data_IF_392522572686
#
_entry.id   IF_392522572686
#
_cell.length_a   1.000
_cell.length_b   1.000
_cell.length_c   1.000
_cell.angle_alpha   90.00
_cell.angle_beta   90.00
_cell.angle_gamma   90.00
#
_symmetry.space_group_name_H-M   'P 1'
#
loop_
_entity.id
_entity.type
_entity.pdbx_description
1 polymer ?
#
# COMPACT_ATOMS: atom_id res chain seq x y z
N UNK A 1 -8.09 3.55 -4.12
CA UNK A 1 -8.21 4.91 -3.28
C UNK A 1 -7.96 6.14 -4.30
N UNK A 2 -9.17 6.53 -4.58
CA UNK A 2 -9.48 7.80 -5.63
C UNK A 2 -8.66 9.36 -4.93
N UNK A 3 -8.59 8.73 -3.63
CA UNK A 3 -8.47 10.20 -2.65
C UNK A 3 -6.87 9.70 -2.38
N UNK A 4 -6.34 10.83 -1.21
CA UNK A 4 -5.16 10.89 -1.12
C UNK A 4 -4.54 9.03 -0.09
N UNK A 5 -3.65 8.24 -1.03
CA UNK A 5 -3.58 7.52 0.08
C UNK A 5 -2.51 7.40 1.41
N UNK A 6 -2.24 6.69 2.24
CA UNK A 6 -0.86 7.01 3.51
C UNK A 6 0.52 7.28 3.01
N UNK A 7 0.41 6.88 1.76
CA UNK A 7 2.10 7.41 1.21
C UNK A 7 2.02 9.01 0.82
N UNK A 8 0.59 9.31 0.19
CA UNK A 8 0.23 11.00 0.01
C UNK A 8 0.40 11.82 1.28
N UNK A 9 -0.17 11.31 2.01
CA UNK A 9 -0.16 12.31 3.44
C UNK A 9 1.67 11.89 4.13
N UNK A 10 1.82 10.75 4.10
CA UNK A 10 3.39 10.79 4.37
C UNK A 10 4.11 12.26 3.56
N UNK A 11 4.07 11.62 2.25
CA UNK A 11 4.96 12.58 1.25
C UNK A 11 4.00 14.36 1.57
N UNK A 12 3.27 14.39 1.77
CA UNK A 12 2.84 15.80 2.38
C UNK A 12 4.15 16.79 3.58
N UNK A 13 3.86 15.43 4.55
CA UNK A 13 4.21 15.66 5.85
C UNK A 13 6.31 15.84 5.95
N UNK A 14 6.31 15.79 4.93
CA UNK A 14 7.62 15.09 4.69
C UNK A 14 8.03 16.39 3.75
N UNK A 15 7.45 17.01 2.97
CA UNK A 15 7.38 18.32 2.11
C UNK A 15 6.97 19.44 3.08
N UNK A 16 6.40 19.50 4.16
CA UNK A 16 5.69 20.41 4.83
C UNK A 16 7.29 20.43 5.89
N UNK A 17 7.88 19.51 6.31
CA UNK A 17 9.30 19.78 6.70
C UNK A 17 10.37 20.04 6.23
N UNK A 18 9.98 20.32 4.77
CA UNK A 18 11.51 20.14 4.11
C UNK A 18 12.42 19.28 3.92
N UNK A 19 11.89 17.73 3.86
CA UNK A 19 12.23 16.93 4.07
C UNK A 19 12.20 15.96 2.53
N UNK A 20 11.24 16.49 1.94
CA UNK A 20 11.16 15.38 0.54
C UNK A 20 11.66 16.56 -0.54
N UNK A 21 12.57 16.01 -1.59
CA UNK A 21 12.72 16.32 -2.45
C UNK A 21 12.21 16.22 -4.17
N UNK A 22 11.79 14.78 -3.83
CA UNK A 22 10.78 14.08 -5.04
C UNK A 22 9.95 12.93 -4.50
N UNK A 23 8.37 12.61 -4.61
CA UNK A 23 7.98 11.47 -4.73
C UNK A 23 6.92 11.30 -5.77
N UNK A 24 6.84 9.88 -6.03
CA UNK A 24 6.51 9.02 -6.84
C UNK A 24 6.01 8.13 -6.39
N UNK A 25 4.60 7.08 -6.81
CA UNK A 25 3.77 6.42 -6.25
C UNK A 25 3.64 5.26 -8.21
N UNK A 26 3.98 5.86 -8.82
CA UNK A 26 4.20 5.62 -10.41
C UNK A 26 4.03 4.04 -10.40
N UNK A 27 5.38 3.36 -9.30
CA UNK A 27 5.87 1.63 -9.11
C UNK A 27 3.80 1.26 -8.58
N UNK A 28 3.41 1.58 -8.17
CA UNK A 28 2.16 1.18 -7.42
C UNK A 28 0.87 1.27 -7.82
N UNK A 29 0.95 -0.11 -8.35
CA UNK A 29 -1.16 -0.49 -9.08
C UNK A 29 -1.92 -1.16 -8.27
N UNK A 30 -3.26 -0.84 -8.05
CA UNK A 30 -3.90 -1.46 -7.46
C UNK A 30 -4.21 -2.52 -7.96
N UNK A 31 -4.24 -3.86 -7.00
CA UNK A 31 -4.74 -5.12 -7.35
C UNK A 31 -3.41 -6.10 -7.45
N UNK A 32 -2.38 -4.95 -7.16
CA UNK A 32 -1.04 -6.30 -7.66
C UNK A 32 -1.14 -6.95 -6.92
N UNK A 33 -0.62 -8.26 -6.65
CA UNK A 33 0.03 -9.49 -6.13
C UNK A 33 1.62 -8.78 -5.63
N UNK A 34 2.12 -9.58 -4.55
CA UNK A 34 4.23 -9.88 -4.58
C UNK A 34 4.68 -10.02 -5.87
N UNK A 35 3.96 -11.36 -6.61
CA UNK A 35 4.69 -11.27 -7.93
C UNK A 35 4.62 -10.48 -8.92
N UNK A 36 3.52 -9.74 -9.09
CA UNK A 36 3.50 -8.06 -9.92
C UNK A 36 4.31 -7.27 -9.52
N UNK A 37 4.41 -7.27 -7.95
CA UNK A 37 5.75 -6.15 -7.78
C UNK A 37 6.62 -6.09 -7.68
N UNK A 38 7.29 -7.55 -7.80
CA UNK A 38 8.46 -8.53 -8.32
C UNK A 38 9.13 -7.88 -9.85
N UNK A 39 8.16 -8.09 -10.47
CA UNK A 39 8.39 -8.10 -12.21
C UNK A 39 8.29 -6.71 -12.17
N UNK A 40 7.78 -5.63 -11.56
CA UNK A 40 7.89 -4.33 -11.76
C UNK A 40 9.16 -3.67 -11.05
N UNK A 41 9.30 -4.04 -9.92
CA UNK A 41 10.98 -3.86 -9.68
C UNK A 41 12.12 -4.25 -10.51
N UNK A 42 11.75 -4.98 -11.22
CA UNK A 42 13.07 -5.78 -11.84
C UNK A 42 12.98 -4.85 -13.23
N UNK A 43 11.97 -4.03 -13.55
CA UNK A 43 11.52 -3.63 -14.60
C UNK A 43 13.19 -2.38 -15.12
N UNK A 44 13.15 -1.76 -16.66
CA UNK A 44 13.91 -0.99 -16.48
C UNK A 44 13.89 0.65 -15.61
N UNK A 45 12.44 0.78 -16.16
CA UNK A 45 11.77 2.23 -15.57
C UNK A 45 11.57 1.79 -14.13
N UNK A 46 11.19 1.13 -13.19
CA UNK A 46 11.50 0.94 -11.95
C UNK A 46 13.27 1.01 -11.68
N UNK A 47 13.92 0.68 -12.13
CA UNK A 47 15.64 0.78 -11.67
C UNK A 47 16.19 1.98 -11.77
N UNK A 48 15.42 2.77 -13.37
CA UNK A 48 15.47 4.34 -12.82
C UNK A 48 15.22 5.43 -12.13
N UNK A 49 13.81 5.16 -11.85
CA UNK A 49 12.68 5.69 -10.66
C UNK A 49 13.77 5.63 -9.06
N UNK A 50 13.70 4.04 -9.37
CA UNK A 50 14.50 4.02 -7.72
C UNK A 50 15.89 4.18 -7.34
N UNK A 51 16.87 4.36 -8.79
CA UNK A 51 18.26 4.79 -8.54
C UNK A 51 18.31 5.69 -7.52
N UNK A 52 17.86 6.72 -7.63
CA UNK A 52 17.89 8.15 -6.28
C UNK A 52 17.15 7.93 -5.23
N UNK A 53 16.28 6.71 -4.91
CA UNK A 53 15.23 7.06 -4.31
C UNK A 53 16.61 6.59 -2.39
N UNK A 54 16.17 7.43 -1.79
CA UNK A 54 16.52 7.01 -0.39
C UNK A 54 15.63 7.14 0.89
N UNK A 55 14.29 6.61 0.21
CA UNK A 55 13.22 6.02 1.47
C UNK A 55 12.37 4.80 -0.33
N UNK A 56 11.79 4.14 0.15
CA UNK A 56 11.09 3.06 -0.31
C UNK A 56 9.83 2.69 0.61
N UNK A 57 8.68 2.65 0.21
CA UNK A 57 7.63 1.90 1.04
C UNK A 57 6.49 0.83 0.28
N UNK A 58 7.40 -0.25 0.75
CA UNK A 58 6.20 -1.41 0.43
C UNK A 58 5.09 -1.69 0.80
N UNK A 59 4.05 -1.73 0.25
CA UNK A 59 2.76 -2.39 0.72
C UNK A 59 2.35 -3.22 -0.34
N UNK A 60 2.82 -5.05 0.08
CA UNK A 60 2.34 -5.78 -0.61
C UNK A 60 2.54 -7.02 -0.06
N UNK A 61 1.62 -8.19 -0.53
CA UNK A 61 1.12 -9.25 -0.02
C UNK A 61 -0.58 -9.55 0.53
N UNK A 62 -1.08 -8.45 0.54
CA UNK A 62 -2.28 -8.53 0.97
C UNK A 62 -3.46 -9.03 -0.22
N UNK A 63 -3.19 -8.12 -1.51
CA UNK A 63 -3.69 -9.05 -2.67
C UNK A 63 -3.22 -10.71 -2.99
N UNK A 64 -2.15 -11.23 -2.49
CA UNK A 64 -1.84 -12.79 -3.07
C UNK A 64 -2.94 -13.54 -2.39
N UNK A 65 -3.57 -12.99 -0.80
CA UNK A 65 -4.92 -13.58 -0.50
C UNK A 65 -5.87 -12.95 -0.57
N UNK A 66 -6.18 -11.51 -1.06
CA UNK A 66 -7.69 -10.66 -0.99
C UNK A 66 -8.34 -11.66 -2.48
N UNK A 67 -7.23 -12.01 -3.40
CA UNK A 67 -7.33 -12.97 -4.65
C UNK A 67 -8.53 -14.26 -4.21
N UNK A 68 -8.40 -14.79 -3.43
CA UNK A 68 -8.59 -15.87 -3.22
C UNK A 68 -9.82 -16.00 -2.36
N UNK A 69 -10.64 -15.08 -1.81
CA UNK A 69 -11.48 -14.50 -1.11
C UNK A 69 -12.66 -14.72 -1.80
N UNK A 70 -13.58 -15.04 -1.67
CA UNK A 70 -14.83 -15.25 -1.96
C UNK A 70 -15.92 -14.69 -1.00
N UNK A 71 -16.52 -13.33 -1.39
CA UNK A 71 -17.38 -12.45 -0.17
C UNK A 71 -18.92 -12.87 -0.96
N UNK A 72 -19.45 -13.22 0.56
CA UNK A 72 -21.09 -13.48 0.52
C UNK A 72 -21.47 -11.81 0.89
N UNK A 73 -22.17 -11.09 0.28
CA UNK A 73 -22.17 -9.44 0.90
C UNK A 73 -23.29 -9.59 1.98
N UNK A 74 -24.40 -10.70 1.60
CA UNK A 74 -26.08 -10.80 2.40
C UNK A 74 -25.39 -11.47 3.88
N UNK A 75 -24.70 -12.64 3.98
CA UNK A 75 -24.37 -12.98 5.05
C UNK A 75 -23.38 -12.86 6.01
N UNK A 76 -22.23 -11.45 5.37
CA UNK A 76 -20.64 -11.27 5.46
C UNK A 76 -20.10 -12.78 5.69
N UNK A 77 -20.54 -13.83 5.01
CA UNK A 77 -19.76 -14.90 5.18
C UNK A 77 -18.58 -14.82 4.04
N UNK A 78 -17.57 -15.22 4.74
CA UNK A 78 -16.47 -16.05 3.10
C UNK A 78 -15.95 -16.91 3.09
N UNK A 79 -15.79 -17.08 1.99
CA UNK A 79 -14.68 -18.69 1.52
C UNK A 79 -13.58 -18.54 0.93
N UNK A 80 -12.49 -18.95 1.09
CA UNK A 80 -11.39 -19.36 0.63
C UNK A 80 -10.82 -20.94 1.04
N UNK A 81 -10.07 -21.19 -0.12
CA UNK A 81 -9.31 -22.55 0.39
C UNK A 81 -7.93 -21.91 1.08
N UNK A 82 -7.53 -23.46 1.94
CA UNK A 82 -7.01 -22.91 2.89
C UNK A 82 -5.72 -23.44 2.55
N UNK A 83 -5.56 -24.60 1.62
CA UNK A 83 -4.40 -25.03 0.42
C UNK A 83 -3.89 -23.66 -0.08
N UNK A 84 -4.64 -23.04 -0.74
CA UNK A 84 -4.29 -22.25 -1.61
C UNK A 84 -3.69 -20.81 -1.03
N UNK A 85 -4.32 -20.44 0.23
CA UNK A 85 -3.75 -19.34 1.01
C UNK A 85 -2.60 -19.67 1.57
N UNK A 86 -2.39 -21.08 2.17
CA UNK A 86 -0.80 -21.39 2.52
C UNK A 86 0.65 -21.38 1.36
N UNK A 87 -0.49 -21.41 -0.18
CA UNK A 87 0.93 -21.35 -0.66
C UNK A 87 1.28 -19.96 -1.35
N UNK A 88 -0.12 -19.00 -1.29
CA UNK A 88 0.13 -17.82 -1.41
C UNK A 88 0.73 -17.01 -0.59
N UNK A 89 0.81 -17.33 0.57
CA UNK A 89 1.46 -17.01 2.00
C UNK A 89 3.32 -16.87 1.54
N UNK A 90 3.60 -18.77 1.19
CA UNK A 90 4.56 -19.13 0.72
C UNK A 90 5.08 -18.25 -0.06
N UNK A 91 4.53 -17.76 -1.26
CA UNK A 91 4.65 -16.98 -2.27
C UNK A 91 5.38 -15.74 -2.14
N UNK A 92 4.18 -15.04 -1.06
CA UNK A 92 4.50 -13.75 -0.50
C UNK A 92 5.79 -13.49 0.31
N UNK A 93 6.58 -14.90 0.91
CA UNK A 93 7.12 -14.72 1.54
C UNK A 93 8.33 -14.45 0.80
N UNK A 94 8.86 -15.11 -0.53
CA UNK A 94 9.60 -15.21 -1.33
C UNK A 94 9.59 -14.31 -2.16
N UNK A 95 8.80 -13.67 -2.61
CA UNK A 95 8.82 -12.86 -3.41
C UNK A 95 9.18 -11.23 -2.20
N UNK A 96 8.81 -10.90 -1.54
CA UNK A 96 8.88 -9.75 -0.46
C UNK A 96 10.45 -10.08 -0.64
N UNK A 97 11.35 -10.99 -0.15
CA UNK A 97 12.70 -11.38 0.27
C UNK A 97 13.14 -10.82 -1.58
N UNK A 98 12.62 -11.36 -2.59
CA UNK A 98 13.38 -10.95 -3.82
C UNK A 98 13.24 -9.39 -4.34
N UNK A 99 11.64 -8.63 -4.09
CA UNK A 99 11.51 -7.14 -3.88
C UNK A 99 12.52 -6.59 -2.89
N UNK A 100 12.75 -6.81 -1.99
CA UNK A 100 13.89 -6.16 -1.29
C UNK A 100 14.90 -6.17 -0.87
N UNK A 101 15.31 -7.48 -1.93
CA UNK A 101 17.13 -7.09 -2.64
C UNK A 101 17.07 -6.30 -3.79
N UNK A 102 16.11 -6.54 -4.50
CA UNK A 102 15.90 -5.86 -5.98
C UNK A 102 16.28 -4.42 -5.66
N UNK A 103 15.44 -4.00 -4.93
CA UNK A 103 15.65 -2.57 -4.54
C UNK A 103 16.78 -1.90 -3.85
N UNK A 104 17.20 -2.86 -3.02
CA UNK A 104 18.68 -2.64 -2.18
C UNK A 104 20.05 -2.70 -3.40
N UNK A 105 19.34 -3.14 -4.37
CA UNK A 105 20.81 -3.62 -5.76
C UNK A 105 20.71 -2.48 -6.42
N UNK A 106 19.32 -1.87 -6.75
CA UNK A 106 19.38 -0.36 -7.42
C UNK A 106 19.68 0.85 -6.51
N UNK A 107 18.41 0.74 -5.30
CA UNK A 107 19.07 1.92 -4.53
C UNK A 107 19.68 1.38 -2.92
N UNK A 108 20.62 1.28 -3.07
CA UNK A 108 21.86 1.08 -1.99
C UNK A 108 21.87 1.93 -0.78
N UNK A 109 21.18 3.28 -1.09
CA UNK A 109 21.31 4.04 0.27
C UNK A 109 20.17 4.42 0.60
N UNK A 110 18.97 4.15 -0.05
CA UNK A 110 17.11 3.51 0.35
C UNK A 110 17.34 3.05 1.47
N UNK A 111 16.68 4.25 2.66
CA UNK A 111 15.88 3.17 3.74
C UNK A 111 14.71 2.57 3.09
N UNK A 112 14.24 0.98 3.65
CA UNK A 112 13.44 0.05 2.87
C UNK A 112 12.28 0.13 3.99
N UNK A 113 10.69 0.40 3.81
CA UNK A 113 9.84 0.19 5.13
C UNK A 113 8.67 -0.96 4.69
N UNK A 114 8.54 -2.12 4.87
CA UNK A 114 7.73 -2.85 4.70
C UNK A 114 6.20 -2.84 5.63
N UNK A 115 5.26 -2.35 4.73
CA UNK A 115 3.66 -1.97 5.78
C UNK A 115 3.24 -3.31 5.66
N UNK A 116 2.85 -3.00 7.09
CA UNK A 116 1.41 -4.34 7.55
C UNK A 116 -0.01 -3.47 7.20
N UNK A 117 -0.64 -4.58 7.57
CA UNK A 117 -2.42 -4.70 7.02
C UNK A 117 -3.22 -4.09 8.47
N UNK A 118 -4.05 -3.49 8.56
CA UNK A 118 -5.28 -3.91 8.98
C UNK A 118 -6.09 -4.63 9.00
N UNK A 119 -7.15 -5.42 9.96
CA UNK A 119 -7.92 -6.01 9.89
C UNK A 119 -9.17 -5.54 8.15
N UNK A 120 -9.14 -6.28 7.10
CA UNK A 120 -9.29 -5.80 5.89
C UNK A 120 -11.39 -6.33 5.92
N UNK A 121 -11.63 -7.47 6.90
CA UNK A 121 -12.75 -7.39 6.91
C UNK A 121 -13.65 -7.55 8.36
N UNK A 122 -13.99 -6.31 8.70
CA UNK A 122 -14.31 -6.08 10.50
C UNK A 122 -15.50 -5.98 10.39
N UNK A 123 -16.35 -6.62 9.15
CA UNK A 123 -17.82 -6.99 9.12
C UNK A 123 -18.23 -8.26 8.50
N UNK A 124 -16.83 -9.32 8.52
CA UNK A 124 -17.09 -10.56 8.72
C UNK A 124 -17.77 -11.43 9.84
N UNK A 125 -18.75 -12.74 9.52
CA UNK A 125 -19.59 -12.91 9.86
C UNK A 125 -18.41 -13.09 11.28
N UNK A 126 -19.55 -13.56 12.49
CA UNK A 126 -18.73 -13.25 13.80
C UNK A 126 -17.74 -14.96 13.96
N UNK A 127 -18.71 -15.92 13.42
CA UNK A 127 -17.76 -17.13 13.74
C UNK A 127 -16.79 -17.78 12.58
N UNK A 128 -16.27 -16.75 11.61
CA UNK A 128 -15.33 -16.36 11.01
C UNK A 128 -14.29 -15.54 11.18
N UNK A 129 -14.53 -14.71 12.08
CA UNK A 129 -13.63 -13.21 12.54
C UNK A 129 -12.22 -14.07 12.88
N UNK A 130 -12.45 -14.75 14.22
CA UNK A 130 -10.62 -15.67 14.12
C UNK A 130 -10.23 -16.02 12.89
N UNK A 131 -10.66 -17.12 12.18
CA UNK A 131 -10.32 -17.95 11.04
C UNK A 131 -9.57 -16.81 9.85
N UNK A 132 -10.09 -15.49 9.86
CA UNK A 132 -9.78 -14.66 8.94
C UNK A 132 -8.30 -14.36 9.38
N UNK A 133 -9.06 -13.90 10.93
CA UNK A 133 -7.73 -13.02 11.72
C UNK A 133 -6.08 -13.89 11.19
N UNK A 134 -6.40 -14.90 11.84
CA UNK A 134 -5.49 -15.91 11.68
C UNK A 134 -4.66 -16.03 10.37
N UNK A 135 -5.29 -16.16 9.57
CA UNK A 135 -4.54 -15.65 8.11
C UNK A 135 -3.64 -14.34 8.04
N UNK A 136 -4.77 -13.08 8.32
CA UNK A 136 -3.69 -11.89 8.35
C UNK A 136 -2.69 -11.93 9.66
N UNK A 137 -2.65 -12.70 10.73
CA UNK A 137 -1.29 -13.03 11.53
C UNK A 137 -0.14 -13.44 10.80
N UNK A 138 -1.01 -14.78 10.35
CA UNK A 138 0.36 -15.15 9.32
C UNK A 138 0.75 -14.70 8.04
N UNK A 139 0.46 -13.53 7.64
CA UNK A 139 0.79 -12.45 6.67
C UNK A 139 1.70 -11.51 7.39
N UNK A 140 1.07 -11.03 8.53
CA UNK A 140 2.28 -10.09 9.05
C UNK A 140 3.41 -10.68 9.68
N UNK A 141 3.79 -11.91 10.37
CA UNK A 141 4.95 -12.90 10.63
C UNK A 141 5.60 -12.97 9.50
N UNK A 142 5.29 -13.12 8.34
CA UNK A 142 5.91 -13.65 7.40
C UNK A 142 6.41 -12.20 6.82
N UNK A 143 5.27 -10.88 6.57
CA UNK A 143 6.63 -9.35 6.24
C UNK A 143 7.42 -9.18 7.15
N UNK A 144 6.93 -9.01 8.36
CA UNK A 144 7.85 -8.42 9.63
C UNK A 144 9.47 -9.82 9.66
N UNK A 145 8.87 -10.79 9.31
CA UNK A 145 10.28 -11.96 9.13
C UNK A 145 11.28 -11.39 8.49
N UNK A 146 10.62 -11.25 6.89
CA UNK A 146 11.21 -11.60 5.62
C UNK A 146 11.76 -9.53 5.61
N UNK A 147 10.94 -9.01 6.18
CA UNK A 147 11.80 -7.29 6.62
C UNK A 147 12.88 -7.38 7.22
N UNK A 148 12.94 -7.86 8.20
CA UNK A 148 13.95 -7.65 9.56
C UNK A 148 15.13 -8.31 8.89
N UNK A 149 14.84 -9.88 8.42
CA UNK A 149 15.98 -10.53 7.82
C UNK A 149 16.83 -10.31 6.79
N UNK A 150 16.29 -8.90 6.17
CA UNK A 150 16.95 -8.18 4.65
C UNK A 150 16.97 -7.11 5.09
N UNK A 151 17.23 -6.54 6.37
CA UNK A 151 17.38 -4.71 6.50
C UNK A 151 16.54 -4.14 6.56
N UNK A 152 15.11 -4.19 6.18
CA UNK A 152 14.11 -3.04 6.13
C UNK A 152 13.45 -3.49 7.43
N UNK A 153 12.39 -1.99 7.59
CA UNK A 153 11.84 -1.95 8.55
C UNK A 153 10.40 -2.38 8.23
N UNK A 154 9.82 -3.39 9.46
CA UNK A 154 8.39 -3.72 8.74
C UNK A 154 7.61 -2.29 9.91
N UNK A 155 6.60 -2.09 9.44
CA UNK A 155 5.28 -0.93 10.22
C UNK A 155 4.45 -1.66 10.34
N UNK A 156 4.22 -2.07 11.97
CA UNK A 156 2.72 -3.12 12.14
C UNK A 156 1.69 -1.58 12.37
N UNK A 157 0.39 -2.03 11.61
CA UNK A 157 -0.64 -0.78 11.62
C UNK A 157 -2.03 -1.28 12.50
N UNK A 158 -1.51 -2.73 12.85
CA UNK A 158 -2.89 -3.14 13.74
C UNK A 158 -3.52 -2.20 14.86
N UNK A 159 -2.52 -2.16 15.25
CA UNK A 159 -3.26 -1.61 16.75
C UNK A 159 -3.24 -0.20 16.54
N UNK A 160 -3.17 0.65 14.93
CA UNK A 160 -3.58 2.07 15.17
C UNK A 160 -5.55 1.60 14.91
N UNK A 161 -5.76 0.17 14.34
CA UNK A 161 -6.77 0.57 13.81
C UNK A 161 -7.92 -0.32 15.37
N UNK A 162 -6.95 -0.93 16.70
CA UNK A 162 -7.81 -1.97 17.45
C UNK A 162 -8.94 -0.96 18.07
N UNK A 163 -10.30 -1.79 18.15
CA UNK A 163 -11.60 -1.33 18.51
C UNK A 163 -12.44 -0.21 17.43
N UNK A 164 -11.54 0.49 15.99
CA UNK A 164 -11.87 1.07 15.06
C UNK A 164 -12.23 0.74 14.22
N UNK A 165 -12.02 -0.81 13.81
CA UNK A 165 -12.01 -1.49 12.35
C UNK A 165 -13.03 -0.67 11.83
N UNK A 166 -14.37 -1.11 12.27
CA UNK A 166 -15.61 -0.77 11.14
C UNK A 166 -15.83 0.62 11.08
N UNK A 167 -14.95 1.69 11.95
CA UNK A 167 -15.10 2.82 11.56
C UNK A 167 -14.35 3.39 10.23
N UNK A 168 -13.13 2.78 10.43
CA UNK A 168 -11.43 2.80 9.67
C UNK A 168 -12.02 2.38 8.02
N UNK A 169 -12.88 1.39 8.09
CA UNK A 169 -13.01 -0.05 7.23
C UNK A 169 -14.50 -0.19 7.40
N UNK A 170 -15.29 1.10 6.64
CA UNK A 170 -16.76 1.20 7.20
C UNK A 170 -17.92 -0.07 5.78
N UNK A 171 -17.23 -0.08 4.59
CA UNK A 171 -18.27 -0.88 3.59
C UNK A 171 -17.57 -1.99 3.79
N UNK A 172 -18.76 -2.62 3.68
CA UNK A 172 -18.74 -4.13 3.26
C UNK A 172 -18.39 -5.21 2.47
N UNK A 173 -17.87 -4.51 1.04
CA UNK A 173 -17.90 -4.77 0.27
C UNK A 173 -16.16 -4.11 -0.32
N UNK A 174 -15.77 -3.35 0.03
CA UNK A 174 -14.69 -2.69 -0.25
C UNK A 174 -13.83 -2.49 1.26
N UNK A 175 -12.53 -3.02 0.88
CA UNK A 175 -11.73 -3.57 2.19
C UNK A 175 -10.43 -2.28 2.23
N UNK A 176 -10.75 -1.24 1.47
CA UNK A 176 -9.89 -0.13 1.45
C UNK A 176 -10.80 0.93 3.34
N UNK A 177 -9.49 1.36 3.83
CA UNK A 177 -9.95 2.30 4.67
C UNK A 177 -10.20 3.56 4.35
N UNK A 178 -10.76 4.20 5.20
CA UNK A 178 -11.14 5.91 5.19
C UNK A 178 -9.78 6.54 4.93
N UNK A 179 -10.08 8.05 4.60
CA UNK A 179 -8.85 8.60 4.98
C UNK A 179 -8.42 8.98 6.42
N UNK A 180 -9.06 8.54 7.26
CA UNK A 180 -8.50 8.61 8.73
C UNK A 180 -7.92 7.37 8.88
N UNK A 181 -8.14 6.41 8.27
CA UNK A 181 -7.57 4.92 8.26
C UNK A 181 -5.88 5.62 7.42
N UNK A 182 -6.00 5.99 6.66
CA UNK A 182 -4.81 6.16 5.84
C UNK A 182 -3.95 7.11 6.62
N UNK A 183 -4.52 8.10 7.56
CA UNK A 183 -4.01 8.70 8.63
C UNK A 183 -3.14 7.86 9.38
N UNK A 184 -3.80 6.63 10.06
CA UNK A 184 -3.56 6.27 11.39
C UNK A 184 -2.36 5.36 10.84
N UNK A 185 -2.52 4.89 9.11
CA UNK A 185 -1.33 4.19 8.43
C UNK A 185 0.05 4.70 8.47
N UNK A 186 -0.39 6.11 8.24
CA UNK A 186 1.24 7.46 8.16
C UNK A 186 1.72 7.39 9.51
N UNK A 187 1.07 7.67 10.18
CA UNK A 187 1.31 8.09 11.89
C UNK A 187 1.75 6.29 12.51
N UNK A 188 1.68 5.85 11.93
CA UNK A 188 2.62 4.14 12.16
C UNK A 188 3.43 4.21 11.15
N UNK A 189 3.73 4.48 10.50
CA UNK A 189 5.03 4.89 10.00
C UNK A 189 5.93 5.95 10.18
N UNK A 190 5.22 7.45 10.94
CA UNK A 190 5.92 7.90 11.47
C UNK A 190 6.79 7.05 12.72
N UNK A 191 5.90 7.34 13.22
CA UNK A 191 6.64 6.06 14.89
C UNK A 191 7.71 5.48 14.76
N UNK A 192 7.86 4.91 13.77
CA UNK A 192 9.50 4.09 12.98
C UNK A 192 10.33 4.92 12.60
N UNK A 193 9.97 6.15 11.11
CA UNK A 193 10.50 7.09 10.55
C UNK A 193 11.15 7.84 11.85
N UNK A 194 10.60 8.80 12.13
CA UNK A 194 10.82 9.99 13.02
C UNK A 194 9.44 10.26 14.08
N UNK A 195 9.59 9.92 15.07
CA UNK A 195 7.92 10.10 16.71
C UNK A 195 8.15 11.56 16.62
N UNK A 196 8.80 12.31 16.11
CA UNK A 196 8.07 13.73 15.78
C UNK A 196 7.21 14.08 14.89
N UNK A 197 7.25 13.35 14.08
CA UNK A 197 6.35 13.94 12.65
C UNK A 197 5.08 13.08 13.02
N UNK A 198 3.72 13.93 12.32
CA UNK A 198 2.76 13.28 12.56
C UNK A 198 1.90 14.05 11.93
N UNK A 199 0.84 13.09 11.41
CA UNK A 199 0.00 14.31 10.49
C UNK A 199 -1.21 14.42 10.79
N UNK A 200 -1.79 15.56 11.41
CA UNK A 200 -2.92 15.63 11.72
C UNK A 200 -4.32 15.85 11.73
N UNK A 201 -5.35 15.23 12.44
CA UNK A 201 -6.54 15.22 11.41
C UNK A 201 -7.22 16.93 10.54
N UNK A 202 -6.53 17.68 11.04
CA UNK A 202 -7.27 19.41 10.30
C UNK A 202 -6.34 18.79 9.03
N UNK A 203 -4.99 17.78 8.68
CA UNK A 203 -4.49 18.55 7.71
C UNK A 203 -4.61 17.41 6.69
N UNK A 204 -5.83 16.77 7.01
CA UNK A 204 -6.07 15.64 5.89
C UNK A 204 -6.96 16.17 4.64
N UNK A 205 -6.41 15.99 3.23
CA UNK A 205 -7.07 16.40 2.45
C UNK A 205 -8.62 16.01 2.14
N UNK A 206 -9.94 17.54 1.78
CA UNK A 206 -11.02 17.43 1.62
C UNK A 206 -11.48 16.10 0.67
N UNK A 207 -12.42 15.41 1.56
CA UNK A 207 -12.81 14.04 0.61
C UNK A 207 -13.45 14.16 -0.79
N UNK A 208 -12.37 13.77 -1.15
CA UNK A 208 -13.32 13.40 -2.51
C UNK A 208 -14.98 13.51 -2.93
N UNK A 209 -15.45 14.80 -3.91
CA UNK A 209 -17.30 14.62 -3.89
C UNK A 209 -17.78 13.90 -4.54
N UNK A 210 -17.11 13.44 -5.39
CA UNK A 210 -17.41 12.36 -6.07
C UNK A 210 -17.77 10.50 -5.42
N UNK A 211 -18.37 9.72 -5.66
CA UNK A 211 -18.37 8.96 -5.04
C UNK A 211 -17.49 7.74 -6.29
N UNK A 212 -17.24 6.91 -5.66
CA UNK A 212 -16.32 5.78 -6.41
C UNK A 212 -17.05 5.35 -7.41
N UNK A 213 -18.00 4.90 -7.66
CA UNK A 213 -19.17 4.62 -8.97
C UNK A 213 -19.24 5.67 -9.77
N UNK A 214 -19.58 7.01 -9.44
CA UNK A 214 -19.50 8.23 -10.17
C UNK A 214 -17.61 8.39 -11.17
N UNK A 215 -16.70 8.43 -10.02
CA UNK A 215 -15.31 8.28 -10.52
C UNK A 215 -15.19 7.01 -11.88
N UNK A 216 -15.64 6.03 -11.46
CA UNK A 216 -15.39 4.71 -12.58
C UNK A 216 -16.56 5.12 -13.66
N UNK A 217 -17.67 5.56 -13.74
CA UNK A 217 -18.24 6.01 -14.63
C UNK A 217 -17.67 7.45 -15.36
N UNK A 218 -17.03 8.72 -14.83
CA UNK A 218 -16.39 9.31 -15.82
C UNK A 218 -15.35 9.03 -16.16
N UNK A 219 -14.52 7.76 -15.89
CA UNK A 219 -13.31 7.12 -15.98
C UNK A 219 -13.40 6.43 -17.58
N UNK A 220 -15.02 5.97 -17.96
CA UNK A 220 -15.24 4.99 -18.50
C UNK A 220 -15.96 5.78 -20.24
N UNK A 221 -16.22 6.87 -19.84
CA UNK A 221 -16.65 8.09 -20.64
C UNK A 221 -15.94 8.83 -21.32
N UNK A 222 -14.86 8.84 -20.56
CA UNK A 222 -13.59 9.36 -21.05
C UNK A 222 -12.60 8.45 -22.21
N UNK A 223 -12.76 7.14 -21.43
CA UNK A 223 -11.49 6.32 -22.35
C UNK A 223 -12.66 5.73 -23.53
N UNK A 224 -14.07 6.25 -23.56
CA UNK A 224 -14.89 6.07 -25.42
C UNK A 224 -14.64 7.03 -25.95
N UNK A 225 -13.94 8.31 -25.53
CA UNK A 225 -13.91 9.18 -26.34
C UNK A 225 -12.06 9.69 -27.06
N UNK A 226 -11.32 8.34 -26.60
CA UNK A 226 -10.20 9.08 -26.93
C UNK A 226 -9.30 7.36 -26.70
N UNK A 227 -9.30 7.25 -28.71
CA UNK A 227 -7.97 5.96 -28.41
C UNK A 227 -6.74 6.83 -28.54
N UNK A 228 -5.91 7.14 -27.65
CA UNK A 228 -4.78 7.12 -27.40
C UNK A 228 -4.46 7.24 -26.19
N UNK A 229 -3.55 5.91 -25.49
CA UNK A 229 -2.64 6.04 -24.52
C UNK A 229 -1.54 6.71 -24.16
N UNK A 230 -1.93 8.18 -23.58
CA UNK A 230 -0.92 8.91 -23.15
C UNK A 230 -0.24 8.85 -21.73
N UNK A 231 0.28 8.26 -21.90
CA UNK A 231 1.68 7.39 -21.03
C UNK A 231 2.12 8.94 -21.02
N UNK A 232 1.67 9.39 -19.38
CA UNK A 232 2.30 10.97 -19.04
C UNK A 232 3.81 10.65 -19.26
N UNK A 233 4.87 11.98 -20.34
CA UNK A 233 6.04 11.81 -20.29
C UNK A 233 7.14 11.39 -18.99
N UNK A 234 7.46 10.62 -18.95
CA UNK A 234 8.38 10.81 -17.13
C UNK A 234 9.22 11.69 -17.23
N UNK A 235 9.59 12.58 -18.35
CA UNK A 235 11.02 13.52 -18.57
C UNK A 235 10.40 14.61 -17.79
N UNK A 236 9.74 15.03 -17.31
CA UNK A 236 8.63 16.67 -17.37
C UNK A 236 9.50 17.48 -15.90
N UNK A 237 9.91 16.77 -14.84
CA UNK A 237 9.97 16.94 -13.76
C UNK A 237 11.86 16.68 -13.10
N UNK A 238 12.84 16.36 -13.79
CA UNK A 238 14.17 16.07 -13.45
C UNK A 238 14.51 17.90 -13.42
N UNK A 239 14.41 18.45 -12.00
CA UNK A 239 15.28 19.88 -12.00
C UNK A 239 16.17 19.13 -10.48
N UNK A 240 17.38 18.87 -10.72
CA UNK A 240 18.04 18.53 -9.31
C UNK A 240 18.34 19.92 -8.48
N UNK A 241 17.39 20.07 -7.79
CA UNK A 241 18.12 20.89 -6.24
C UNK A 241 18.66 20.36 -4.97
N UNK A 242 19.64 20.13 -4.63
CA UNK A 242 19.92 20.02 -3.41
C UNK A 242 19.57 19.64 -2.57
N UNK A 243 18.33 18.36 -2.30
CA UNK A 243 17.56 17.87 -1.52
C UNK A 243 17.53 16.69 -1.07
N UNK A 244 17.19 16.13 -0.06
CA UNK A 244 16.88 14.74 0.44
C UNK A 244 16.04 13.90 -0.75
N UNK A 245 15.83 12.75 -1.12
CA UNK A 245 15.37 12.24 -2.82
C UNK A 245 14.17 11.08 -1.92
N UNK A 246 13.32 11.05 -2.43
CA UNK A 246 11.99 10.08 -1.76
C UNK A 246 11.46 9.57 -2.19
N UNK A 247 10.94 8.63 -2.05
CA UNK A 247 9.55 7.30 -1.34
C UNK A 247 9.18 6.70 -2.98
N UNK A 248 9.58 5.89 -3.28
CA UNK A 248 9.20 5.04 -4.20
C UNK A 248 7.95 4.34 -3.34
N UNK A 249 6.66 4.33 -3.86
CA UNK A 249 5.72 3.54 -3.31
C UNK A 249 5.11 2.61 -4.47
N UNK A 250 5.31 1.06 -3.60
CA UNK A 250 5.30 -0.30 -4.56
C UNK A 250 3.89 -0.97 -3.82
N UNK A 251 2.90 -0.49 -4.75
CA UNK A 251 1.65 -1.00 -4.27
C UNK A 251 0.60 -0.13 -3.75
N UNK A 252 -0.62 0.04 -4.36
CA UNK A 252 -1.76 0.32 -3.44
C UNK A 252 -2.79 -1.56 -2.98
N UNK A 253 -3.91 -1.49 -2.55
CA UNK A 253 -4.66 -2.12 -1.85
C UNK A 253 -5.79 -1.83 -3.29
N UNK A 254 -6.44 -3.13 -3.66
CA UNK A 254 -7.53 -2.92 -4.79
C UNK A 254 -8.70 -2.32 -4.90
N UNK A 255 -8.62 -1.57 -5.67
CA UNK A 255 -9.91 -0.64 -5.83
C UNK A 255 -10.70 -1.44 -7.05
#
# INVERSE_FOLDING_TARGET
AIDAGYTDLISQELKRANLLGFYSKGLAFPGYTTSDVLKTVQSTEAKELLANATLVTISAGANDLLRLVQVKPASGMVAYSQVSANFALNNVRKNMQEIIKEVQATAPKAKIYVMGYYFAYPHVHESQKEGVGKELDKLHTILQTVAEQNGATYISVEESFDGKEKELVPSVGDVHPTLEGYRQMANSFFSKYNSRMLVYEHELPKPNPLTFEELIENRNQSNNGSTQANALPINRYLSFTNGNYIAVVLQRILS
#
